data_IF_262807463518
#
_entry.id   IF_262807463518
#
_cell.length_a   1.000
_cell.length_b   1.000
_cell.length_c   1.000
_cell.angle_alpha   90.00
_cell.angle_beta   90.00
_cell.angle_gamma   90.00
#
_symmetry.space_group_name_H-M   'P 1'
#
loop_
_entity.id
_entity.type
_entity.pdbx_description
1 polymer ?
#
# COMPACT_ATOMS: atom_id res chain seq x y z
N UNK A 1 3.33 -12.49 -19.05
CA UNK A 1 4.31 -11.37 -19.34
C UNK A 1 4.98 -11.38 -20.91
N UNK A 2 5.23 -10.59 -21.06
CA UNK A 2 5.47 -10.22 -22.51
C UNK A 2 6.62 -10.96 -22.97
N UNK A 3 6.85 -11.68 -24.27
CA UNK A 3 8.18 -12.41 -25.43
C UNK A 3 8.71 -11.01 -25.53
N UNK A 4 8.44 -10.04 -25.31
CA UNK A 4 9.20 -9.13 -26.03
C UNK A 4 10.37 -8.30 -24.86
N UNK A 5 11.43 -8.10 -25.39
CA UNK A 5 12.38 -7.62 -24.34
C UNK A 5 11.80 -6.18 -23.07
N UNK A 6 11.29 -6.25 -22.11
CA UNK A 6 10.90 -4.49 -21.45
C UNK A 6 11.54 -4.86 -20.65
N UNK A 7 11.81 -3.72 -20.23
CA UNK A 7 12.62 -2.94 -18.92
C UNK A 7 11.46 -3.16 -17.51
N UNK A 8 12.40 -3.50 -16.40
CA UNK A 8 10.85 -3.81 -15.15
C UNK A 8 10.09 -2.75 -14.96
N UNK A 9 10.14 -1.35 -15.31
CA UNK A 9 9.39 -0.42 -15.50
C UNK A 9 8.16 -0.21 -16.58
N UNK A 10 8.44 -0.70 -17.67
CA UNK A 10 7.50 -1.67 -18.62
C UNK A 10 6.91 -2.19 -18.58
N UNK A 11 7.48 -3.60 -17.54
CA UNK A 11 6.97 -4.80 -17.05
C UNK A 11 5.89 -4.47 -16.25
N UNK A 12 6.29 -3.54 -15.16
CA UNK A 12 5.11 -3.12 -14.36
C UNK A 12 3.61 -1.98 -14.77
N UNK A 13 4.12 -1.40 -15.75
CA UNK A 13 3.30 -0.20 -16.68
C UNK A 13 2.24 -1.73 -17.55
N UNK A 14 2.55 -2.40 -18.29
CA UNK A 14 1.89 -3.46 -19.21
C UNK A 14 0.82 -4.50 -17.68
N UNK A 15 1.40 -4.54 -17.09
CA UNK A 15 0.63 -5.49 -15.87
C UNK A 15 -0.18 -4.66 -15.26
N UNK A 16 0.05 -3.54 -15.10
CA UNK A 16 -1.11 -2.67 -14.34
C UNK A 16 -2.13 -2.16 -15.43
N UNK A 17 -1.92 -1.86 -16.49
CA UNK A 17 -2.68 -2.01 -17.85
C UNK A 17 -3.80 -2.95 -17.89
N UNK A 18 -3.42 -4.28 -17.30
CA UNK A 18 -4.13 -5.45 -17.24
C UNK A 18 -5.50 -5.18 -16.14
N UNK A 19 -5.32 -4.19 -15.37
CA UNK A 19 -5.97 -4.42 -13.83
C UNK A 19 -7.20 -2.99 -14.55
N UNK A 20 -7.31 -2.26 -15.35
CA UNK A 20 -7.78 -1.28 -15.73
C UNK A 20 -9.17 -2.31 -16.85
N UNK A 21 -9.06 -3.39 -16.53
CA UNK A 21 -10.30 -4.31 -17.48
C UNK A 21 -10.89 -4.62 -16.27
N UNK A 22 -11.01 -4.43 -15.24
CA UNK A 22 -11.83 -4.95 -13.87
C UNK A 22 -12.18 -3.94 -12.93
N UNK A 23 -13.35 -3.55 -12.47
CA UNK A 23 -13.84 -2.56 -11.72
C UNK A 23 -12.93 -2.58 -10.08
N UNK A 24 -12.56 -3.56 -9.94
CA UNK A 24 -11.89 -3.67 -8.79
C UNK A 24 -10.62 -3.99 -9.00
N UNK A 25 -9.67 -3.34 -8.71
CA UNK A 25 -8.01 -3.59 -8.83
C UNK A 25 -7.22 -3.18 -7.77
N UNK A 26 -6.12 -3.45 -7.24
CA UNK A 26 -4.85 -3.54 -6.39
C UNK A 26 -3.47 -3.49 -6.71
N UNK A 27 -2.94 -2.87 -6.85
CA UNK A 27 -1.90 -2.97 -7.26
C UNK A 27 -0.71 -2.13 -6.24
N UNK A 28 0.27 -3.09 -6.05
CA UNK A 28 1.76 -2.87 -5.42
C UNK A 28 2.44 -2.13 -5.45
N UNK A 29 3.16 -1.91 -7.36
CA UNK A 29 3.71 -1.27 -8.33
C UNK A 29 3.08 -0.46 -9.44
N UNK A 30 3.16 -0.03 -9.56
CA UNK A 30 2.73 1.05 -10.84
C UNK A 30 4.07 2.47 -11.21
N UNK A 31 3.78 2.41 -12.95
CA UNK A 31 4.65 3.00 -13.36
C UNK A 31 3.97 3.77 -14.42
N UNK A 32 3.88 5.02 -14.82
CA UNK A 32 3.55 6.27 -15.38
C UNK A 32 2.09 5.51 -15.76
N UNK A 33 1.44 5.54 -14.50
CA UNK A 33 -0.45 5.30 -14.46
C UNK A 33 -1.07 6.22 -14.04
N UNK A 34 -0.36 7.62 -13.79
CA UNK A 34 -0.85 8.66 -12.84
C UNK A 34 -2.18 9.02 -13.68
N UNK A 35 -3.51 9.14 -12.90
CA UNK A 35 -4.91 9.44 -13.40
C UNK A 35 -5.68 8.51 -13.95
N UNK A 36 -5.04 7.29 -13.71
CA UNK A 36 -6.11 5.44 -14.27
C UNK A 36 -6.66 5.77 -12.61
N UNK A 37 -8.33 5.15 -12.68
CA UNK A 37 -8.84 4.42 -11.55
C UNK A 37 -8.02 3.05 -11.44
N UNK A 38 -7.08 3.02 -10.67
CA UNK A 38 -5.89 2.02 -10.27
C UNK A 38 -5.90 2.15 -8.45
N UNK A 39 -6.18 1.10 -8.03
CA UNK A 39 -6.40 1.33 -6.50
C UNK A 39 -4.41 1.34 -6.07
N UNK A 40 -3.94 1.97 -5.58
CA UNK A 40 -2.72 1.86 -5.41
C UNK A 40 -2.53 1.34 -3.91
N UNK A 41 -1.59 0.56 -3.62
CA UNK A 41 -1.24 -0.35 -2.14
C UNK A 41 0.02 0.33 -1.99
N UNK A 42 0.39 1.54 -0.64
CA UNK A 42 1.39 2.04 0.03
C UNK A 42 2.13 0.91 0.25
N UNK A 43 3.56 0.67 0.09
CA UNK A 43 4.87 -0.29 0.59
C UNK A 43 4.21 -0.61 2.38
N UNK A 44 4.11 -1.66 2.38
CA UNK A 44 5.33 -2.26 4.08
C UNK A 44 4.98 -1.67 4.73
N UNK A 45 4.88 -1.22 5.79
CA UNK A 45 5.42 -0.54 7.51
C UNK A 45 5.71 -0.91 8.39
N UNK A 46 6.67 -0.82 9.62
CA UNK A 46 6.76 -1.73 10.31
C UNK A 46 5.38 -1.14 11.41
N UNK A 47 5.04 -1.81 12.70
CA UNK A 47 4.81 -1.51 13.76
C UNK A 47 5.12 -0.66 14.43
N UNK A 48 5.47 0.80 14.25
CA UNK A 48 6.11 1.60 14.57
C UNK A 48 5.34 3.26 14.62
N UNK A 49 5.58 4.18 15.55
CA UNK A 49 5.69 5.55 15.35
C UNK A 49 6.01 6.81 14.23
N UNK A 50 7.50 6.07 14.21
CA UNK A 50 7.97 6.39 13.17
C UNK A 50 7.09 6.33 11.67
N UNK A 51 6.78 5.23 11.72
CA UNK A 51 6.29 4.62 10.26
C UNK A 51 4.81 5.01 10.08
N UNK A 52 4.03 5.44 11.16
CA UNK A 52 3.02 6.11 11.43
C UNK A 52 2.55 7.47 10.63
N UNK A 53 4.03 8.06 11.22
CA UNK A 53 4.77 9.54 10.99
C UNK A 53 4.44 9.58 9.26
N UNK A 54 5.51 8.71 8.84
CA UNK A 54 5.28 8.50 7.19
C UNK A 54 4.02 8.32 6.27
N UNK A 55 3.23 7.48 6.99
CA UNK A 55 1.79 7.78 6.07
C UNK A 55 1.42 8.95 5.56
N UNK A 56 1.02 9.96 6.03
CA UNK A 56 0.36 11.21 5.76
C UNK A 56 1.23 11.93 4.54
N UNK A 57 2.64 11.79 4.65
CA UNK A 57 3.37 12.84 3.67
C UNK A 57 3.64 11.68 2.17
N UNK A 58 3.43 10.48 2.93
CA UNK A 58 3.58 9.30 1.56
C UNK A 58 2.35 9.57 0.64
N UNK A 59 1.62 9.89 1.30
CA UNK A 59 0.00 9.37 0.37
C UNK A 59 -0.49 10.82 -0.02
N UNK A 60 0.61 11.91 0.71
CA UNK A 60 0.67 13.11 -0.29
C UNK A 60 1.28 13.03 -1.48
N UNK A 61 2.67 12.45 -1.37
CA UNK A 61 3.51 12.45 -2.66
C UNK A 61 2.41 11.83 -3.79
N UNK A 62 1.66 10.56 -3.54
CA UNK A 62 1.14 9.78 -4.38
C UNK A 62 -0.05 10.15 -4.84
N UNK A 63 -0.74 11.21 -4.34
CA UNK A 63 -1.91 12.38 -4.76
C UNK A 63 -1.05 12.87 -5.19
N UNK A 64 -0.15 14.06 -5.67
CA UNK A 64 0.82 14.61 -6.24
C UNK A 64 1.34 14.29 -7.06
N UNK A 65 1.82 13.17 -7.55
CA UNK A 65 1.79 12.13 -8.49
C UNK A 65 0.90 11.52 -9.23
N UNK A 66 -0.09 11.89 -9.01
CA UNK A 66 -1.56 11.39 -9.64
C UNK A 66 -1.58 10.43 -9.77
N UNK A 67 -1.91 9.34 -8.46
CA UNK A 67 -2.44 8.37 -7.83
C UNK A 67 -3.57 8.27 -7.19
N UNK A 68 -5.03 8.76 -6.99
CA UNK A 68 -5.90 9.42 -6.65
C UNK A 68 -6.34 8.46 -5.71
N UNK A 69 -6.42 7.36 -6.02
CA UNK A 69 -7.05 5.83 -5.05
C UNK A 69 -5.90 5.48 -4.35
N UNK A 70 -5.34 5.81 -3.89
CA UNK A 70 -4.09 4.79 -2.59
C UNK A 70 -4.78 4.71 -1.29
N UNK A 71 -4.04 3.49 -1.20
CA UNK A 71 -4.66 2.92 0.09
C UNK A 71 -3.50 2.74 0.75
N UNK A 72 -2.90 2.51 2.02
CA UNK A 72 -1.84 2.13 3.00
C UNK A 72 -3.00 1.33 3.96
N UNK A 73 -1.62 -0.04 3.90
CA UNK A 73 -2.26 -0.74 4.76
C UNK A 73 -1.65 -0.60 6.48
N UNK A 74 -2.73 -0.99 7.15
CA UNK A 74 -2.58 -0.65 8.66
C UNK A 74 -0.86 -1.13 9.32
N UNK A 75 -0.30 -0.46 10.06
CA UNK A 75 1.04 -0.34 10.52
C UNK A 75 0.92 -1.53 10.95
N UNK A 76 2.01 -2.24 10.27
CA UNK A 76 2.54 -3.70 10.84
C UNK A 76 1.94 -4.84 10.33
N UNK A 77 1.04 -4.32 9.43
CA UNK A 77 0.16 -5.08 8.99
C UNK A 77 0.95 -6.43 8.12
N UNK A 78 1.87 -5.93 7.39
CA UNK A 78 2.68 -6.63 6.40
C UNK A 78 3.66 -7.51 7.33
N UNK A 79 3.74 -7.29 8.28
CA UNK A 79 5.05 -7.72 9.22
C UNK A 79 4.61 -8.49 10.33
N UNK A 80 4.51 -10.04 10.31
CA UNK A 80 4.04 -11.23 10.76
C UNK A 80 4.89 -10.81 12.19
N UNK A 81 6.26 -10.56 11.98
CA UNK A 81 7.14 -10.96 13.47
C UNK A 81 6.71 -9.61 14.42
N UNK A 82 5.97 -8.27 13.59
CA UNK A 82 5.63 -7.76 14.95
C UNK A 82 4.42 -8.14 15.77
N UNK A 83 3.55 -9.52 15.36
CA UNK A 83 2.94 -10.49 16.16
C UNK A 83 3.33 -11.48 16.65
N UNK A 84 5.13 -12.10 16.53
CA UNK A 84 5.45 -13.34 17.08
C UNK A 84 5.59 -12.93 19.04
N UNK A 85 5.49 -14.15 19.52
CA UNK A 85 5.52 -13.88 20.74
C UNK A 85 6.93 -13.73 21.25
N UNK A 86 7.26 -12.53 22.04
CA UNK A 86 8.52 -11.91 22.75
C UNK A 86 8.22 -10.44 22.18
N UNK A 87 7.69 -9.88 20.96
CA UNK A 87 7.69 -8.55 20.49
C UNK A 87 6.36 -7.65 20.93
N UNK A 88 6.76 -6.43 21.06
CA UNK A 88 5.87 -5.87 21.66
C UNK A 88 4.98 -5.25 20.86
N UNK A 89 3.45 -5.31 21.10
CA UNK A 89 2.25 -5.15 20.18
C UNK A 89 1.76 -3.85 21.04
N UNK A 90 2.08 -2.38 20.39
CA UNK A 90 1.71 -1.72 20.79
C UNK A 90 -0.18 -1.14 20.20
N UNK A 91 -1.06 -1.28 21.29
CA UNK A 91 -2.56 -1.39 20.98
C UNK A 91 -2.70 0.26 20.72
N UNK A 92 -2.52 1.45 21.26
CA UNK A 92 -2.50 2.40 20.72
C UNK A 92 -2.15 2.97 19.12
N UNK A 93 -1.11 2.36 19.48
CA UNK A 93 -0.29 2.82 17.65
C UNK A 93 -1.79 2.10 16.70
N UNK A 94 -2.28 0.69 17.04
CA UNK A 94 -3.53 0.58 16.18
C UNK A 94 -4.25 1.49 15.88
N UNK A 95 -4.57 1.90 17.09
CA UNK A 95 -6.02 3.18 17.06
C UNK A 95 -5.52 4.13 16.46
N UNK A 96 -4.30 4.47 16.79
CA UNK A 96 -4.12 5.82 15.77
C UNK A 96 -4.11 5.57 14.41
N UNK A 97 -3.42 4.39 14.29
CA UNK A 97 -2.87 3.76 12.70
C UNK A 97 -4.79 4.00 12.04
N UNK A 98 -5.83 3.41 13.05
CA UNK A 98 -6.85 3.12 12.32
C UNK A 98 -7.68 4.65 11.81
N UNK A 99 -7.44 5.58 13.29
CA UNK A 99 -8.06 6.91 13.07
C UNK A 99 -7.28 7.82 11.74
N UNK A 100 -5.88 7.45 11.39
CA UNK A 100 -5.33 8.24 10.41
C UNK A 100 -5.92 7.14 9.21
N UNK A 101 -5.80 6.41 8.89
CA UNK A 101 -6.59 5.19 7.56
C UNK A 101 -7.70 5.73 7.46
N UNK A 102 -8.86 5.89 8.38
CA UNK A 102 -10.36 6.32 8.02
C UNK A 102 -10.34 7.43 6.89
N UNK A 103 -9.16 8.70 7.16
CA UNK A 103 -9.08 9.78 6.58
C UNK A 103 -8.52 9.58 4.75
N UNK A 104 -8.42 8.55 4.41
CA UNK A 104 -7.81 8.07 3.06
C UNK A 104 -8.74 7.52 2.17
N UNK A 105 -9.05 7.62 0.95
CA UNK A 105 -9.56 7.12 0.14
C UNK A 105 -10.14 5.60 0.26
N UNK A 106 -9.20 4.92 0.79
CA UNK A 106 -9.01 3.67 0.73
C UNK A 106 -8.77 3.16 1.81
N UNK A 107 -9.76 2.52 2.70
CA UNK A 107 -9.54 1.96 4.16
C UNK A 107 -8.87 0.09 3.98
N UNK A 108 -8.01 -0.02 4.46
CA UNK A 108 -7.24 -1.65 4.35
C UNK A 108 -6.52 -1.86 5.56
N UNK A 109 -7.06 -3.10 5.97
CA UNK A 109 -6.35 -3.98 7.81
C UNK A 109 -5.51 -5.43 6.31
N UNK A 110 -4.62 -5.73 6.50
CA UNK A 110 -4.29 -7.18 6.42
C UNK A 110 -3.17 -7.50 7.44
N UNK A 111 -3.40 -8.45 7.75
CA UNK A 111 -2.48 -9.51 9.04
C UNK A 111 -1.43 -9.73 8.10
N UNK A 112 -0.16 -10.28 8.01
CA UNK A 112 0.38 -11.04 7.50
C UNK A 112 0.28 -12.65 8.24
N UNK A 113 -0.07 -13.79 8.01
CA UNK A 113 -0.33 -15.12 8.87
C UNK A 113 0.77 -15.81 7.99
N UNK A 114 2.41 -15.73 9.04
CA UNK A 114 3.03 -16.73 8.46
C UNK A 114 2.04 -18.31 9.22
N UNK A 115 2.18 -19.11 8.28
CA UNK A 115 1.53 -20.70 8.41
C UNK A 115 3.07 -21.75 8.54
#
# INVERSE_FOLDING_TARGET
MSKEPATPNHQSELFAKIGLRYALNEYRVGWKLAGQPLVQRLRDKNHSWKDLQRLIPNMIAEGLAGYTFSCPDMIGGGEFKSFLPGNTFEQELVVRSAQTHAHYAVFSCSVACAG
#
